data_IF_635794760984
#
_entry.id   IF_635794760984
#
_cell.length_a   1.000
_cell.length_b   1.000
_cell.length_c   1.000
_cell.angle_alpha   90.00
_cell.angle_beta   90.00
_cell.angle_gamma   90.00
#
_symmetry.space_group_name_H-M   'P 1'
#
loop_
_entity.id
_entity.type
_entity.pdbx_description
1 polymer ?
#
# COMPACT_ATOMS: atom_id res chain seq x y z
N UNK A 1 15.02 18.85 30.12
CA UNK A 1 13.57 18.55 30.45
C UNK A 1 13.73 16.92 30.72
N UNK A 2 14.50 16.40 31.07
CA UNK A 2 14.89 14.97 30.70
C UNK A 2 13.81 13.72 32.41
N UNK A 3 13.79 14.50 33.48
CA UNK A 3 13.11 14.33 34.56
C UNK A 3 11.84 13.59 34.84
N UNK A 4 11.01 13.57 33.53
CA UNK A 4 9.66 13.54 33.63
C UNK A 4 8.82 12.13 33.29
N UNK A 5 10.16 11.06 32.63
CA UNK A 5 9.61 10.01 32.34
C UNK A 5 9.82 8.62 33.59
N UNK A 6 10.83 8.75 34.89
CA UNK A 6 10.57 7.70 35.57
C UNK A 6 9.23 7.50 36.70
N UNK A 7 8.26 7.97 36.72
CA UNK A 7 6.99 8.52 37.63
C UNK A 7 6.32 7.83 36.86
N UNK A 8 6.34 7.47 35.79
CA UNK A 8 5.09 6.50 35.06
C UNK A 8 4.95 5.33 34.84
N UNK A 9 5.63 4.58 35.67
CA UNK A 9 5.61 3.01 36.11
C UNK A 9 6.25 2.60 37.14
N UNK A 10 5.08 3.62 38.36
CA UNK A 10 5.37 2.82 39.43
C UNK A 10 3.97 2.53 39.68
N UNK A 11 3.95 1.55 40.68
CA UNK A 11 3.16 0.46 40.98
C UNK A 11 1.79 0.89 40.98
N UNK A 12 1.38 2.12 41.82
CA UNK A 12 -0.18 2.45 41.42
C UNK A 12 -0.13 2.87 40.84
N UNK A 13 0.04 3.70 39.96
CA UNK A 13 -0.53 4.17 38.39
C UNK A 13 -0.37 3.00 37.39
N UNK A 14 0.25 2.19 37.57
CA UNK A 14 -0.03 0.69 36.85
C UNK A 14 -1.50 0.04 36.81
N UNK A 15 -1.58 -0.11 38.27
CA UNK A 15 -2.90 -0.76 38.88
C UNK A 15 -3.88 0.08 38.73
N UNK A 16 -4.18 1.50 38.55
CA UNK A 16 -4.86 2.74 38.11
C UNK A 16 -5.15 2.19 36.45
N UNK A 17 -3.90 2.15 35.59
CA UNK A 17 -4.29 2.07 34.20
C UNK A 17 -5.10 0.58 34.36
N UNK A 18 -4.38 -0.27 34.81
CA UNK A 18 -4.90 -2.12 34.85
C UNK A 18 -6.38 -1.61 34.75
N UNK A 19 -6.89 -0.94 36.01
CA UNK A 19 -8.57 -0.88 36.10
C UNK A 19 -8.77 -0.25 35.08
N UNK A 20 -8.49 1.15 34.24
CA UNK A 20 -8.91 1.99 33.26
C UNK A 20 -9.12 1.06 32.29
N UNK A 21 -8.08 0.57 31.60
CA UNK A 21 -8.40 -0.98 30.87
C UNK A 21 -9.05 -1.96 30.63
N UNK A 22 -9.18 -2.26 31.81
CA UNK A 22 -10.33 -3.34 32.22
C UNK A 22 -11.90 -2.55 31.98
N UNK A 23 -12.13 -1.43 32.47
CA UNK A 23 -13.36 -0.88 32.54
C UNK A 23 -13.63 -0.40 30.45
N UNK A 24 -12.84 0.18 30.16
CA UNK A 24 -13.22 0.72 29.22
C UNK A 24 -12.81 -0.46 27.67
N UNK A 25 -12.37 -1.43 27.93
CA UNK A 25 -12.01 -2.82 26.91
C UNK A 25 -12.99 -3.50 26.28
N UNK A 26 -14.02 -3.74 27.06
CA UNK A 26 -15.72 -4.36 26.19
C UNK A 26 -16.00 -3.42 25.55
N UNK A 27 -16.21 -2.24 25.57
CA UNK A 27 -17.00 -1.56 24.59
C UNK A 27 -16.18 -1.05 22.98
N UNK A 28 -14.51 -1.13 23.87
CA UNK A 28 -13.68 -0.50 22.86
C UNK A 28 -13.54 -1.70 21.57
N UNK A 29 -13.57 -3.05 21.90
CA UNK A 29 -13.75 -4.73 21.26
C UNK A 29 -14.61 -4.98 20.47
N UNK A 30 -16.06 -4.07 20.92
CA UNK A 30 -17.05 -4.47 20.60
C UNK A 30 -17.55 -3.33 19.30
N UNK A 31 -16.75 -2.06 19.64
CA UNK A 31 -16.44 -0.57 18.18
C UNK A 31 -15.39 -1.43 16.82
N UNK A 32 -14.39 -2.06 17.75
CA UNK A 32 -13.51 -2.57 16.95
C UNK A 32 -14.14 -3.59 15.64
N UNK A 33 -14.97 -4.86 16.59
CA UNK A 33 -15.51 -5.93 15.99
C UNK A 33 -16.33 -4.94 14.87
N UNK A 34 -16.97 -4.06 15.27
CA UNK A 34 -18.25 -3.64 14.28
C UNK A 34 -17.19 -3.06 13.32
N UNK A 35 -16.14 -2.39 13.19
CA UNK A 35 -15.06 -1.70 12.23
C UNK A 35 -14.98 -2.84 11.32
N UNK A 36 -15.16 -3.96 11.58
CA UNK A 36 -14.44 -5.49 10.79
C UNK A 36 -15.88 -5.41 9.65
N UNK A 37 -17.05 -4.92 10.01
CA UNK A 37 -17.82 -5.64 9.32
C UNK A 37 -18.25 -3.71 8.69
N UNK A 38 -17.89 -2.98 8.90
CA UNK A 38 -18.19 -1.58 8.18
C UNK A 38 -18.00 -1.75 6.59
N UNK A 39 -19.03 -0.42 5.92
CA UNK A 39 -19.43 -0.50 4.85
C UNK A 39 -17.74 -0.37 4.35
N UNK A 40 -17.12 0.43 4.69
CA UNK A 40 -15.64 0.94 4.26
C UNK A 40 -14.95 -0.49 3.91
N UNK A 41 -14.62 -1.23 5.21
CA UNK A 41 -13.71 -2.20 5.26
C UNK A 41 -14.20 -3.19 3.98
N UNK A 42 -15.11 -3.52 4.13
CA UNK A 42 -16.17 -4.49 2.93
C UNK A 42 -15.54 -3.89 1.63
N UNK A 43 -15.99 -2.70 1.47
CA UNK A 43 -15.52 -1.84 0.05
C UNK A 43 -14.21 -1.95 -0.42
N UNK A 44 -13.42 -1.96 0.38
CA UNK A 44 -11.90 -1.99 0.47
C UNK A 44 -11.63 -3.66 -0.16
N UNK A 45 -11.85 -4.39 0.83
CA UNK A 45 -11.73 -5.95 0.49
C UNK A 45 -12.46 -6.50 -0.99
N UNK A 46 -13.15 -6.27 -0.81
CA UNK A 46 -13.91 -6.41 -2.23
C UNK A 46 -13.73 -5.99 -3.81
N UNK A 47 -13.44 -4.37 -3.22
CA UNK A 47 -12.70 -3.84 -4.39
C UNK A 47 -11.02 -4.39 -4.79
N UNK A 48 -10.72 -4.69 -3.77
CA UNK A 48 -8.56 -5.11 -4.10
C UNK A 48 -9.09 -6.96 -4.67
N UNK A 49 -9.98 -7.80 -3.97
CA UNK A 49 -10.27 -8.87 -4.82
C UNK A 49 -11.04 -8.89 -6.16
N UNK A 50 -11.62 -7.75 -6.51
CA UNK A 50 -11.83 -7.45 -7.79
C UNK A 50 -11.19 -7.48 -8.30
N UNK A 51 -10.32 -6.13 -8.12
CA UNK A 51 -8.67 -5.36 -8.59
C UNK A 51 -7.71 -6.76 -8.96
N UNK A 52 -7.47 -7.55 -8.28
CA UNK A 52 -6.58 -8.56 -8.63
C UNK A 52 -7.09 -9.90 -9.28
N UNK A 53 -8.91 -10.13 -9.20
CA UNK A 53 -9.10 -10.92 -10.63
C UNK A 53 -9.38 -10.95 -11.73
N UNK A 54 -9.58 -9.16 -11.97
CA UNK A 54 -10.20 -8.45 -13.16
C UNK A 54 -8.74 -8.79 -13.59
N UNK A 55 -7.69 -7.84 -13.03
CA UNK A 55 -6.67 -7.14 -14.08
C UNK A 55 -5.23 -7.88 -13.15
N UNK A 56 -5.13 -9.01 -13.35
CA UNK A 56 -3.91 -9.64 -12.37
C UNK A 56 -2.44 -9.15 -12.50
N UNK A 57 -2.49 -8.89 -13.75
CA UNK A 57 -0.72 -8.36 -14.45
C UNK A 57 -0.40 -6.95 -13.89
N UNK A 58 -1.60 -6.20 -14.11
CA UNK A 58 -2.02 -4.42 -13.81
C UNK A 58 -1.52 -4.84 -12.15
N UNK A 59 -1.95 -5.63 -11.31
CA UNK A 59 -1.89 -5.80 -10.09
C UNK A 59 -0.50 -6.37 -9.57
N UNK A 60 -0.18 -7.57 -10.38
CA UNK A 60 1.10 -7.89 -9.42
C UNK A 60 2.28 -6.78 -9.66
N UNK A 61 2.15 -5.74 -11.30
CA UNK A 61 2.76 -4.43 -11.55
C UNK A 61 2.90 -3.51 -10.56
N UNK A 62 1.63 -3.01 -10.52
CA UNK A 62 1.43 -2.10 -9.38
C UNK A 62 2.28 -2.67 -8.27
N UNK A 63 1.92 -3.76 -7.37
CA UNK A 63 2.76 -4.55 -6.20
C UNK A 63 3.86 -4.30 -6.28
N UNK A 64 4.58 -4.68 -7.84
CA UNK A 64 6.16 -4.34 -7.66
C UNK A 64 6.79 -3.27 -7.82
N UNK A 65 6.20 -2.18 -8.98
CA UNK A 65 6.17 -0.94 -8.41
C UNK A 65 6.09 -0.03 -7.64
N UNK A 66 4.92 -0.64 -6.50
CA UNK A 66 4.86 0.71 -4.54
C UNK A 66 6.38 -0.27 -4.17
N UNK A 67 6.58 -1.68 -4.12
CA UNK A 67 7.10 -1.98 -3.67
C UNK A 67 8.74 -2.02 -3.42
N UNK A 68 9.13 -1.71 -4.76
CA UNK A 68 10.19 -1.36 -5.68
C UNK A 68 11.03 0.09 -5.58
N UNK A 69 10.14 0.60 -6.25
CA UNK A 69 10.26 2.14 -6.67
C UNK A 69 9.14 3.38 -6.33
N UNK A 70 8.79 2.87 -4.99
CA UNK A 70 7.85 3.99 -4.66
C UNK A 70 6.64 4.47 -5.57
N UNK A 71 6.19 2.95 -6.07
CA UNK A 71 5.20 3.70 -6.82
C UNK A 71 5.41 3.93 -8.21
N UNK A 72 6.65 4.08 -8.62
CA UNK A 72 6.80 4.74 -9.69
C UNK A 72 6.53 3.38 -10.85
N UNK A 73 6.08 3.50 -11.71
CA UNK A 73 5.55 2.84 -13.03
C UNK A 73 6.38 3.10 -14.27
N UNK A 74 7.46 2.08 -14.88
CA UNK A 74 8.73 2.65 -15.45
C UNK A 74 7.96 1.86 -16.97
N UNK A 75 8.26 2.10 -17.76
CA UNK A 75 7.90 1.32 -19.38
C UNK A 75 9.93 1.63 -20.07
N UNK A 76 9.86 0.83 -21.02
CA UNK A 76 10.68 0.80 -21.79
C UNK A 76 10.61 1.61 -23.10
N UNK A 77 11.72 2.52 -23.65
CA UNK A 77 10.97 3.34 -24.56
C UNK A 77 12.84 3.24 -25.34
N UNK A 78 12.71 2.78 -26.73
CA UNK A 78 13.66 2.80 -27.73
C UNK A 78 14.37 4.36 -27.86
N UNK A 79 15.36 4.50 -27.09
CA UNK A 79 16.05 5.60 -27.24
C UNK A 79 17.59 5.87 -28.35
N UNK A 80 17.77 6.65 -28.90
CA UNK A 80 18.68 6.69 -30.18
C UNK A 80 20.05 6.14 -29.20
N UNK A 81 20.88 5.63 -29.55
CA UNK A 81 21.78 5.24 -28.98
C UNK A 81 23.36 6.38 -29.76
N UNK A 82 23.42 7.57 -29.21
CA UNK A 82 24.12 8.00 -29.50
C UNK A 82 25.94 7.62 -29.77
N UNK A 83 25.97 7.24 -28.61
CA UNK A 83 27.29 6.89 -28.61
C UNK A 83 28.19 5.57 -28.62
N UNK A 84 27.23 4.47 -28.72
CA UNK A 84 27.06 3.52 -30.30
C UNK A 84 27.37 3.95 -31.42
N UNK A 85 26.89 4.48 -31.67
CA UNK A 85 26.72 5.45 -33.52
C UNK A 85 28.21 6.23 -33.66
N UNK A 86 28.43 6.87 -32.50
CA UNK A 86 29.59 7.91 -32.94
C UNK A 86 30.94 6.29 -32.62
N UNK A 87 31.03 5.57 -31.83
CA UNK A 87 31.83 4.85 -31.61
C UNK A 87 32.30 4.25 -33.25
N UNK A 88 30.89 3.50 -34.08
CA UNK A 88 30.87 2.70 -34.74
C UNK A 88 31.32 3.56 -35.70
N UNK A 89 30.85 4.71 -36.20
CA UNK A 89 31.47 5.93 -37.02
C UNK A 89 32.90 5.89 -37.37
N UNK A 90 33.56 6.16 -35.94
CA UNK A 90 35.11 6.24 -35.62
C UNK A 90 35.41 5.07 -36.26
N UNK A 91 34.98 3.46 -36.13
CA UNK A 91 36.04 1.94 -36.24
C UNK A 91 35.84 2.69 -37.81
N UNK A 92 34.66 2.82 -38.30
CA UNK A 92 34.68 2.63 -39.83
C UNK A 92 35.09 3.57 -40.51
N UNK A 93 35.44 4.73 -40.08
CA UNK A 93 36.49 5.96 -40.53
C UNK A 93 37.32 5.51 -40.20
N UNK A 94 38.35 4.67 -39.37
CA UNK A 94 39.57 4.04 -38.95
C UNK A 94 39.81 3.09 -40.15
N UNK A 95 39.11 2.39 -40.46
CA UNK A 95 39.24 1.32 -41.50
C UNK A 95 39.35 2.03 -42.46
N UNK A 96 38.61 2.61 -43.04
CA UNK A 96 38.77 3.27 -44.55
C UNK A 96 40.15 4.25 -44.61
N UNK A 97 40.04 4.91 -43.59
CA UNK A 97 41.44 5.74 -43.56
C UNK A 97 42.56 4.51 -43.93
N UNK A 98 42.97 2.81 -42.88
CA UNK A 98 43.31 2.32 -43.31
C UNK A 98 43.32 1.15 -44.50
N UNK A 99 42.27 0.95 -45.57
CA UNK A 99 42.38 0.70 -46.28
C UNK A 99 42.95 1.57 -48.06
N UNK A 100 42.68 2.53 -47.40
CA UNK A 100 42.71 3.90 -48.98
C UNK A 100 41.43 4.29 -49.26
N UNK A 101 40.39 4.35 -48.90
CA UNK A 101 39.28 3.74 -49.37
C UNK A 101 38.35 5.25 -48.98
N UNK A 102 37.97 6.16 -50.02
CA UNK A 102 36.92 6.99 -49.52
C UNK A 102 35.83 6.55 -47.85
N UNK A 103 35.83 7.67 -47.11
CA UNK A 103 34.50 7.59 -46.05
C UNK A 103 33.34 7.57 -46.29
N UNK A 104 32.40 6.67 -46.42
CA UNK A 104 31.18 6.63 -46.16
C UNK A 104 30.41 6.42 -45.33
N UNK A 105 29.78 7.69 -44.68
CA UNK A 105 29.25 7.62 -43.42
C UNK A 105 27.78 6.16 -43.21
N UNK A 106 27.62 5.87 -42.26
CA UNK A 106 26.48 5.23 -41.87
C UNK A 106 25.18 5.36 -41.67
N UNK A 107 24.02 5.96 -42.81
CA UNK A 107 23.02 6.26 -41.77
C UNK A 107 21.66 5.97 -41.49
N UNK A 108 21.85 4.61 -40.69
CA UNK A 108 21.01 3.67 -40.00
C UNK A 108 21.40 3.77 -38.64
N UNK A 109 20.25 4.56 -37.97
CA UNK A 109 20.53 4.98 -36.27
C UNK A 109 20.27 3.63 -35.73
N UNK A 110 21.40 3.71 -34.28
CA UNK A 110 21.14 2.57 -33.38
C UNK A 110 20.90 3.10 -32.31
N UNK A 111 19.59 2.00 -31.97
CA UNK A 111 18.59 2.20 -30.66
C UNK A 111 18.80 1.57 -29.57
N UNK A 112 18.72 1.92 -28.44
CA UNK A 112 19.08 1.18 -27.03
C UNK A 112 17.79 1.28 -26.22
N UNK A 113 17.29 0.21 -25.29
CA UNK A 113 16.52 -0.20 -24.77
C UNK A 113 16.59 0.76 -23.61
N UNK A 114 15.80 1.76 -23.06
CA UNK A 114 16.13 2.18 -21.83
C UNK A 114 14.76 2.28 -20.82
N UNK A 115 14.84 2.14 -19.65
CA UNK A 115 13.68 2.39 -18.84
C UNK A 115 13.59 3.76 -18.48
N UNK A 116 11.95 4.12 -18.35
CA UNK A 116 12.31 5.65 -18.33
C UNK A 116 10.48 5.44 -16.82
N UNK A 117 10.72 6.51 -16.12
CA UNK A 117 9.28 6.62 -15.32
C UNK A 117 8.26 7.16 -16.65
N UNK A 118 6.87 6.33 -16.35
CA UNK A 118 5.51 6.64 -17.16
C UNK A 118 4.84 7.44 -15.95
N UNK A 119 4.83 7.33 -14.88
CA UNK A 119 3.73 7.85 -14.06
C UNK A 119 4.25 7.54 -12.85
N UNK A 120 3.90 7.92 -11.44
CA UNK A 120 3.95 7.84 -10.22
C UNK A 120 2.29 7.30 -9.52
N UNK A 121 2.00 5.87 -9.03
CA UNK A 121 0.98 5.62 -8.89
C UNK A 121 0.48 5.88 -7.42
N UNK A 122 -0.54 6.80 -6.38
CA UNK A 122 -0.91 7.22 -5.95
C UNK A 122 -1.07 6.25 -4.76
N UNK A 123 -0.89 5.30 -4.64
CA UNK A 123 -1.44 4.31 -3.92
C UNK A 123 0.07 3.14 -3.38
N UNK A 124 -0.78 3.90 -1.86
CA UNK A 124 0.32 3.07 -1.05
C UNK A 124 0.09 1.95 -0.43
N UNK A 125 -0.85 1.53 0.41
CA UNK A 125 -0.91 -0.22 1.16
C UNK A 125 -1.80 -0.70 0.18
N UNK A 126 -2.69 0.26 -0.83
CA UNK A 126 -3.59 -0.97 -1.23
C UNK A 126 -2.66 -1.93 -2.20
N UNK A 127 -1.59 -1.81 -2.74
CA UNK A 127 -1.06 -3.18 -3.44
C UNK A 127 -0.28 -3.94 -2.82
N UNK A 128 0.44 -3.51 -1.92
CA UNK A 128 1.47 -4.20 -0.88
C UNK A 128 0.76 -4.94 -0.09
N UNK A 129 -0.15 -4.61 0.60
CA UNK A 129 -0.80 -5.64 1.86
C UNK A 129 -1.29 -6.68 1.39
N UNK A 130 -0.65 -7.43 2.20
CA UNK A 130 -0.87 -9.47 2.00
C UNK A 130 -2.26 -9.64 2.60
N UNK A 131 -2.57 -9.05 3.62
CA UNK A 131 -3.66 -9.32 4.32
C UNK A 131 -4.92 -8.11 4.35
N UNK A 132 -6.03 -8.66 3.59
CA UNK A 132 -7.07 -7.64 3.60
C UNK A 132 -7.59 -7.62 5.05
N UNK A 133 -8.10 -6.17 5.39
CA UNK A 133 -8.07 -5.04 6.78
C UNK A 133 -9.39 -5.91 7.21
N UNK A 134 -10.29 -6.36 7.06
CA UNK A 134 -10.82 -7.50 7.88
C UNK A 134 -10.47 -8.42 8.76
N UNK A 135 -9.60 -9.32 8.39
CA UNK A 135 -8.44 -9.88 8.86
C UNK A 135 -7.72 -9.72 9.90
N UNK A 136 -6.89 -8.12 9.20
CA UNK A 136 -6.27 -7.65 10.49
C UNK A 136 -6.59 -6.78 11.70
N UNK A 137 -8.09 -6.46 11.29
CA UNK A 137 -8.84 -6.08 12.64
C UNK A 137 -9.42 -7.26 13.37
N UNK A 138 -9.85 -8.55 12.60
CA UNK A 138 -10.10 -9.63 13.48
C UNK A 138 -9.14 -10.00 14.48
N UNK A 139 -7.99 -10.05 13.91
CA UNK A 139 -6.67 -10.54 14.45
C UNK A 139 -6.21 -9.66 15.62
N UNK A 140 -6.42 -8.20 15.42
CA UNK A 140 -6.21 -7.11 16.81
C UNK A 140 -7.58 -7.42 17.75
N UNK A 141 -8.58 -7.65 17.39
CA UNK A 141 -9.83 -8.30 18.66
C UNK A 141 -9.60 -9.02 19.02
N UNK A 142 -8.37 -10.22 18.54
CA UNK A 142 -8.44 -11.63 19.07
C UNK A 142 -6.97 -10.94 19.93
N UNK A 143 -5.95 -10.56 19.70
CA UNK A 143 -5.23 -9.94 20.74
C UNK A 143 -5.73 -9.49 21.85
N UNK A 144 -6.30 -8.01 21.33
CA UNK A 144 -7.14 -7.58 22.39
C UNK A 144 -7.99 -8.58 23.53
N UNK A 145 -8.63 -9.83 22.77
CA UNK A 145 -9.22 -10.38 23.82
C UNK A 145 -8.17 -11.07 24.79
N UNK A 146 -7.22 -11.63 24.75
CA UNK A 146 -6.12 -12.60 24.99
C UNK A 146 -5.98 -11.61 26.18
N UNK A 147 -4.92 -10.34 25.89
CA UNK A 147 -4.72 -9.19 26.89
C UNK A 147 -6.01 -9.11 27.98
N UNK A 148 -6.90 -8.98 27.27
CA UNK A 148 -8.00 -8.66 28.62
C UNK A 148 -8.45 -9.78 29.66
N UNK A 149 -8.17 -11.10 29.19
CA UNK A 149 -8.20 -11.87 29.47
C UNK A 149 -7.20 -12.32 30.65
N UNK A 150 -5.74 -12.13 30.43
CA UNK A 150 -4.60 -12.43 31.38
C UNK A 150 -4.54 -10.96 32.46
N UNK A 151 -4.98 -9.87 32.09
CA UNK A 151 -4.96 -8.88 32.61
C UNK A 151 -4.97 -8.54 34.28
N UNK A 152 -6.47 -8.94 34.63
CA UNK A 152 -6.96 -9.45 36.14
C UNK A 152 -5.44 -10.27 36.68
N UNK A 153 -4.93 -11.10 36.18
CA UNK A 153 -4.04 -12.06 36.62
C UNK A 153 -2.23 -11.37 36.79
N UNK A 154 -2.26 -10.51 36.20
CA UNK A 154 -1.29 -10.01 36.36
C UNK A 154 -0.40 -9.41 37.60
N UNK A 155 0.21 -9.74 38.40
CA UNK A 155 0.97 -9.52 39.76
C UNK A 155 1.70 -8.32 39.35
N UNK A 156 3.00 -8.45 38.24
CA UNK A 156 4.26 -8.27 38.71
C UNK A 156 4.08 -6.96 38.04
N UNK A 157 5.01 -5.84 38.11
CA UNK A 157 5.68 -4.59 37.03
C UNK A 157 5.75 -5.11 36.01
N UNK A 158 6.39 -5.89 35.52
CA UNK A 158 7.15 -6.56 34.09
C UNK A 158 5.94 -6.79 33.31
N UNK A 159 5.22 -7.48 33.71
CA UNK A 159 3.47 -8.01 33.22
C UNK A 159 3.34 -7.35 32.97
N UNK A 160 2.67 -6.09 33.72
CA UNK A 160 1.56 -4.96 33.32
C UNK A 160 2.33 -4.18 32.43
N UNK A 161 3.42 -3.43 32.73
CA UNK A 161 4.29 -3.16 31.07
C UNK A 161 4.13 -3.68 30.01
N UNK A 162 4.18 -4.96 29.97
CA UNK A 162 4.09 -5.77 28.37
C UNK A 162 2.50 -5.76 28.33
N UNK A 163 1.74 -6.34 28.79
CA UNK A 163 0.28 -6.26 28.09
C UNK A 163 -0.10 -4.67 27.88
N UNK A 164 0.42 -3.44 28.73
CA UNK A 164 0.03 -2.14 28.42
C UNK A 164 0.72 -1.73 26.87
N UNK A 165 2.06 -2.40 26.88
CA UNK A 165 2.39 -2.05 25.38
C UNK A 165 1.93 -2.96 24.40
N UNK A 166 1.64 -4.45 24.84
CA UNK A 166 0.62 -5.10 23.83
C UNK A 166 -0.75 -4.16 23.05
N UNK A 167 -1.33 -3.56 24.36
CA UNK A 167 -2.44 -2.79 24.26
C UNK A 167 -2.24 -1.40 23.11
N UNK A 168 -0.76 -0.72 23.19
CA UNK A 168 -0.81 0.59 22.20
C UNK A 168 -0.34 0.06 21.30
N UNK A 169 0.30 -1.19 20.77
CA UNK A 169 0.90 -2.17 19.51
C UNK A 169 -0.35 -2.56 18.74
N UNK A 170 -1.60 -3.10 19.89
CA UNK A 170 -2.58 -3.28 18.58
C UNK A 170 -3.76 -1.43 18.19
N UNK A 171 -3.64 -0.60 19.31
CA UNK A 171 -4.03 0.59 18.85
C UNK A 171 -3.51 0.84 17.24
N UNK A 172 -2.16 0.95 17.36
CA UNK A 172 -1.28 1.48 16.34
C UNK A 172 -1.35 0.59 14.93
N UNK A 173 -1.76 -0.70 15.09
CA UNK A 173 -2.03 -1.66 14.11
C UNK A 173 -3.30 -0.92 13.78
N UNK A 174 -4.24 -1.05 14.47
CA UNK A 174 -5.64 -0.81 14.35
C UNK A 174 -5.79 0.96 13.50
N UNK A 175 -5.19 2.07 13.79
CA UNK A 175 -5.22 3.28 13.16
C UNK A 175 -4.37 2.91 11.92
N UNK A 176 -3.46 2.21 11.63
CA UNK A 176 -2.81 1.86 10.33
C UNK A 176 -3.34 1.12 9.39
N UNK A 177 -4.62 0.29 10.11
CA UNK A 177 -5.27 -0.57 9.05
C UNK A 177 -6.74 0.68 8.85
N UNK A 178 -7.09 1.35 9.43
CA UNK A 178 -8.24 2.54 9.52
C UNK A 178 -8.04 3.41 8.14
N UNK A 179 -6.60 3.80 8.37
CA UNK A 179 -5.86 4.74 7.42
C UNK A 179 -5.37 4.05 5.99
N UNK A 180 -5.24 2.54 5.74
CA UNK A 180 -5.44 1.90 4.39
C UNK A 180 -6.82 1.93 4.27
N UNK A 181 -7.45 1.87 4.85
CA UNK A 181 -9.21 2.18 4.25
C UNK A 181 -9.31 2.98 3.77
N UNK A 182 -8.95 4.13 4.06
CA UNK A 182 -9.52 5.74 4.29
C UNK A 182 -8.29 5.72 2.95
N UNK A 183 -7.37 5.34 2.00
CA UNK A 183 -6.67 5.55 0.91
C UNK A 183 -7.40 4.84 -0.17
N UNK A 184 -8.15 4.45 0.40
CA UNK A 184 -8.59 3.70 -1.08
C UNK A 184 -9.34 4.72 -1.74
N UNK A 185 -10.02 5.63 -1.88
CA UNK A 185 -10.60 6.74 -2.76
C UNK A 185 -9.49 7.23 -3.62
N UNK A 186 -8.30 7.36 -2.96
CA UNK A 186 -7.05 8.16 -3.64
C UNK A 186 -6.44 7.03 -4.34
N UNK A 187 -6.50 5.78 -4.07
CA UNK A 187 -5.72 4.52 -4.60
C UNK A 187 -6.61 4.37 -5.95
N UNK A 188 -7.80 4.17 -5.79
CA UNK A 188 -8.70 4.01 -6.80
C UNK A 188 -8.95 5.41 -7.37
N UNK A 189 -8.06 6.62 -7.72
CA UNK A 189 -9.14 8.03 -8.27
C UNK A 189 -8.90 7.24 -9.72
N UNK A 190 -9.23 8.38 -10.52
CA UNK A 190 -9.48 8.23 -11.95
C UNK A 190 -8.30 8.61 -12.29
N UNK A 191 -7.69 9.45 -12.11
CA UNK A 191 -6.00 9.70 -12.54
C UNK A 191 -5.18 8.18 -12.34
N UNK A 192 -5.46 7.29 -11.46
CA UNK A 192 -4.21 6.03 -10.99
C UNK A 192 -5.18 5.04 -12.22
N UNK A 193 -6.35 4.68 -12.25
CA UNK A 193 -7.15 4.22 -13.38
C UNK A 193 -6.05 4.48 -14.36
N UNK A 194 -6.61 5.97 -14.82
CA UNK A 194 -6.34 6.46 -16.19
C UNK A 194 -4.60 5.54 -16.31
N UNK A 195 -3.77 6.17 -15.17
CA UNK A 195 -2.36 5.96 -15.65
C UNK A 195 -2.05 4.30 -15.52
N UNK A 196 -2.69 3.27 -14.66
CA UNK A 196 -2.82 2.30 -15.01
C UNK A 196 -3.30 1.94 -16.32
N UNK A 197 -3.96 1.96 -16.92
CA UNK A 197 -4.27 1.50 -18.11
C UNK A 197 -3.72 2.38 -18.96
N UNK A 198 -2.99 3.12 -18.94
CA UNK A 198 -2.10 3.39 -20.74
C UNK A 198 -0.97 2.82 -20.46
N UNK A 199 -0.63 2.51 -19.00
CA UNK A 199 0.85 1.66 -18.57
C UNK A 199 0.79 0.01 -19.32
N UNK A 200 -0.17 -0.36 -18.78
CA UNK A 200 -0.81 -1.21 -19.05
C UNK A 200 -0.72 -2.21 -20.50
N UNK A 201 -0.99 -0.72 -21.43
CA UNK A 201 -0.83 -0.53 -23.15
C UNK A 201 0.43 -0.09 -23.31
N UNK A 202 1.16 0.58 -23.17
CA UNK A 202 2.41 1.15 -23.10
C UNK A 202 3.06 -0.23 -22.47
N UNK A 203 3.39 -0.64 -22.21
CA UNK A 203 3.77 -2.20 -22.14
C UNK A 203 3.29 -3.67 -22.90
N UNK A 204 2.28 -3.20 -23.37
CA UNK A 204 1.88 -4.32 -24.49
C UNK A 204 1.52 -5.64 -23.80
N UNK A 205 0.68 -5.15 -22.00
CA UNK A 205 0.42 -6.53 -21.18
C UNK A 205 -1.05 -7.11 -22.23
N UNK A 206 -1.22 -8.80 -22.09
CA UNK A 206 -1.90 -9.48 -22.98
C UNK A 206 -3.09 -8.51 -22.43
N UNK A 207 -4.24 -8.27 -23.99
CA UNK A 207 -5.75 -7.59 -23.83
C UNK A 207 -5.38 -6.40 -24.29
N UNK A 208 -6.21 -5.75 -24.22
CA UNK A 208 -6.57 -4.44 -24.26
C UNK A 208 -7.09 -3.74 -22.98
N UNK A 209 -6.64 -2.15 -22.47
CA UNK A 209 -6.90 -2.02 -21.47
C UNK A 209 -7.62 -0.59 -22.29
N UNK A 210 -8.62 0.12 -21.34
CA UNK A 210 -9.40 1.29 -21.27
C UNK A 210 -9.93 1.54 -20.55
N UNK A 211 -9.87 3.11 -20.18
CA UNK A 211 -10.24 3.44 -19.17
C UNK A 211 -11.75 4.09 -19.27
N UNK A 212 -12.79 4.10 -17.92
CA UNK A 212 -13.95 4.73 -18.31
C UNK A 212 -14.35 5.68 -16.70
N UNK A 213 -14.63 6.47 -16.53
CA UNK A 213 -15.23 7.31 -15.49
C UNK A 213 -15.63 6.02 -13.79
N UNK A 214 -14.18 6.09 -12.96
CA UNK A 214 -14.67 5.22 -11.63
C UNK A 214 -14.45 3.61 -12.44
N UNK A 215 -13.95 3.52 -13.74
CA UNK A 215 -13.57 2.06 -13.93
C UNK A 215 -12.14 1.41 -14.95
N UNK A 216 -11.91 0.44 -15.28
CA UNK A 216 -11.20 -0.06 -15.74
C UNK A 216 -11.51 -1.22 -16.78
N UNK A 217 -11.73 -1.53 -18.02
CA UNK A 217 -12.04 -2.04 -19.33
C UNK A 217 -11.11 -2.78 -19.18
N UNK A 218 -10.56 -4.13 -19.23
CA UNK A 218 -10.01 -5.23 -20.10
C UNK A 218 -10.71 -6.28 -21.03
N UNK A 219 -10.01 -6.11 -22.06
CA UNK A 219 -10.28 -7.25 -23.43
C UNK A 219 -9.33 -8.05 -22.83
N UNK A 220 -9.34 -9.48 -22.55
CA UNK A 220 -8.52 -10.55 -22.44
C UNK A 220 -8.37 -11.32 -23.96
N UNK A 221 -7.19 -12.09 -24.34
CA UNK A 221 -7.18 -12.74 -25.25
C UNK A 221 -7.76 -13.34 -26.13
N UNK A 222 -9.18 -13.54 -25.07
CA UNK A 222 -9.78 -14.18 -25.98
C UNK A 222 -11.08 -13.62 -26.31
N UNK A 223 -10.84 -12.50 -26.10
CA UNK A 223 -11.86 -11.80 -26.13
C UNK A 223 -13.24 -10.96 -25.05
N UNK A 224 -13.49 -11.54 -24.35
CA UNK A 224 -14.10 -11.55 -23.16
C UNK A 224 -13.79 -10.08 -22.39
N UNK A 225 -14.49 -9.44 -22.14
CA UNK A 225 -14.67 -8.19 -21.75
C UNK A 225 -14.79 -8.33 -19.97
N UNK A 226 -13.57 -8.04 -19.26
CA UNK A 226 -13.48 -7.51 -17.67
C UNK A 226 -14.00 -6.44 -17.45
N UNK A 227 -14.81 -6.21 -16.12
CA UNK A 227 -14.68 -4.60 -16.03
C UNK A 227 -14.34 -4.68 -14.42
N UNK A 228 -13.24 -3.82 -13.89
CA UNK A 228 -13.01 -2.94 -13.03
C UNK A 228 -14.09 -2.07 -12.36
N UNK A 229 -14.82 -2.04 -10.98
CA UNK A 229 -15.27 -0.68 -11.22
C UNK A 229 -14.74 -0.09 -10.06
N UNK A 230 -14.20 0.93 -9.47
CA UNK A 230 -14.13 1.48 -8.33
C UNK A 230 -15.07 1.77 -7.36
N UNK A 231 -15.23 1.13 -5.99
CA UNK A 231 -16.51 1.76 -5.29
C UNK A 231 -16.56 2.74 -4.99
N UNK A 232 -18.23 2.84 -4.46
CA UNK A 232 -18.58 4.55 -4.46
C UNK A 232 -17.52 5.60 -3.34
N UNK A 233 -17.37 6.75 -3.01
CA UNK A 233 -16.93 6.93 -2.16
C UNK A 233 -17.67 6.93 -0.89
N UNK A 234 -17.03 6.10 -0.21
CA UNK A 234 -17.66 6.11 1.75
C UNK A 234 -16.98 7.14 2.27
N UNK A 235 -17.50 7.97 3.09
CA UNK A 235 -16.76 8.73 4.00
C UNK A 235 -15.87 8.20 5.20
N UNK A 236 -15.42 8.80 5.38
CA UNK A 236 -14.22 7.99 6.20
C UNK A 236 -14.56 7.02 7.38
N UNK A 237 -13.69 6.26 7.62
CA UNK A 237 -13.88 5.36 8.69
C UNK A 237 -13.93 6.61 10.48
N UNK A 238 -15.22 6.00 10.82
CA UNK A 238 -15.31 6.24 12.28
C UNK A 238 -13.65 6.11 13.15
N UNK A 239 -13.20 6.93 13.98
CA UNK A 239 -12.37 6.77 14.67
C UNK A 239 -12.29 7.35 15.59
N UNK A 240 -13.61 7.73 16.30
CA UNK A 240 -14.23 8.07 17.58
C UNK A 240 -13.67 7.39 18.69
N UNK A 241 -14.07 6.17 18.24
CA UNK A 241 -13.96 5.13 19.66
C UNK A 241 -12.23 4.82 20.09
N UNK A 242 -10.94 4.98 19.26
CA UNK A 242 -9.64 4.68 18.95
C UNK A 242 -9.13 5.90 19.94
N UNK A 243 -9.91 7.23 19.56
CA UNK A 243 -9.53 8.40 20.44
C UNK A 243 -10.32 8.22 22.13
N UNK A 244 -11.28 7.95 22.02
CA UNK A 244 -11.87 7.98 23.50
C UNK A 244 -11.07 6.94 24.68
N UNK A 245 -10.66 5.45 23.63
CA UNK A 245 -9.98 4.52 24.29
C UNK A 245 -8.49 5.01 24.95
N UNK A 246 -7.96 5.94 23.71
CA UNK A 246 -6.74 6.34 23.96
C UNK A 246 -7.00 7.46 25.34
N UNK A 247 -7.93 8.49 25.21
CA UNK A 247 -8.07 9.25 26.29
C UNK A 247 -8.29 8.24 27.26
N UNK A 248 -9.24 7.50 27.64
CA UNK A 248 -9.31 6.68 29.12
C UNK A 248 -7.59 6.22 29.70
N UNK A 249 -7.32 5.92 28.44
CA UNK A 249 -5.38 5.58 28.91
C UNK A 249 -4.84 6.57 29.42
N UNK A 250 -4.95 7.90 29.04
CA UNK A 250 -4.30 8.88 29.53
C UNK A 250 -5.00 9.82 31.12
N UNK A 251 -6.54 9.92 31.10
CA UNK A 251 -6.68 10.44 32.12
C UNK A 251 -6.60 9.51 33.44
N UNK A 252 -5.49 8.19 33.07
CA UNK A 252 -5.52 7.46 34.70
C UNK A 252 -3.76 7.78 34.80
N UNK A 253 -3.46 8.86 34.23
CA UNK A 253 -1.89 9.13 34.29
C UNK A 253 -2.37 10.50 35.97
#
# INVERSE_FOLDING_TARGET
>A
MVETIVAQNDRRSLLIRRRAVLTAMPEFKRKTLAAVSSPQVQAYGRARRQFHSTLPQVAAAATYAVAAMGGALMHTVQVRNLDAESEREERREREAQKAGKPYVPLRQPIYKDEEQPFGTLKAGDFFMSSDAPERQLAHIVGRLEEIHQQLPALSTKNEMVAAFRGVRDCLQALKSVLDQVDRLPSALSQDNLELMAAWASARKLPGRYATKPGAVEHVNTEGALLIFTAPPMLGATDRQFVQDFENALIATQ
#
